data_IF_080890830071
#
_entry.id   IF_080890830071
#
_cell.length_a   1.000
_cell.length_b   1.000
_cell.length_c   1.000
_cell.angle_alpha   90.00
_cell.angle_beta   90.00
_cell.angle_gamma   90.00
#
_symmetry.space_group_name_H-M   'P 1'
#
loop_
_entity.id
_entity.type
_entity.pdbx_description
1 polymer ?
#
# COMPACT_ATOMS: atom_id res chain seq x y z
N UNK A 1 -11.07 32.63 29.68
CA UNK A 1 -11.94 31.43 30.55
C UNK A 1 -12.81 30.80 29.22
N UNK A 2 -12.78 29.97 29.08
CA UNK A 2 -13.47 29.11 27.98
C UNK A 2 -14.56 28.57 28.55
N UNK A 3 -15.66 29.32 27.17
CA UNK A 3 -17.13 29.03 27.27
C UNK A 3 -17.57 28.00 26.29
N UNK A 4 -18.64 27.13 27.28
CA UNK A 4 -19.35 26.15 26.34
C UNK A 4 -20.14 26.42 25.36
N UNK A 5 -20.38 27.91 24.65
CA UNK A 5 -20.75 28.32 23.66
C UNK A 5 -20.28 28.75 22.57
N UNK A 6 -18.89 28.68 22.69
CA UNK A 6 -18.15 28.89 21.87
C UNK A 6 -17.57 27.65 21.28
N UNK A 7 -17.37 26.58 22.54
CA UNK A 7 -17.11 25.23 21.92
C UNK A 7 -17.95 24.70 20.85
N UNK A 8 -19.56 24.83 21.33
CA UNK A 8 -20.56 24.60 20.65
C UNK A 8 -20.49 25.22 19.46
N UNK A 9 -20.68 26.61 19.37
CA UNK A 9 -20.58 26.96 17.96
C UNK A 9 -19.48 26.87 17.01
N UNK A 10 -18.35 26.35 17.43
CA UNK A 10 -17.31 26.18 16.36
C UNK A 10 -17.40 24.69 16.39
N UNK A 11 -18.18 23.81 16.75
CA UNK A 11 -18.55 22.26 15.86
C UNK A 11 -19.98 22.39 14.78
N UNK A 12 -20.68 23.41 15.27
CA UNK A 12 -21.85 24.18 14.44
C UNK A 12 -21.64 24.13 12.83
N UNK A 13 -20.29 25.06 12.91
CA UNK A 13 -19.39 25.40 11.70
C UNK A 13 -18.94 24.39 10.87
N UNK A 14 -18.57 23.60 11.84
CA UNK A 14 -18.09 21.93 11.62
C UNK A 14 -18.58 20.85 11.27
N UNK A 15 -19.85 20.93 10.84
CA UNK A 15 -21.25 20.07 10.62
C UNK A 15 -21.03 18.95 11.97
N UNK A 16 -21.26 19.47 13.02
CA UNK A 16 -21.19 18.48 14.07
C UNK A 16 -19.97 17.46 14.20
N UNK A 17 -19.88 16.46 15.32
CA UNK A 17 -18.78 15.15 15.54
C UNK A 17 -19.01 14.22 14.14
N UNK A 18 -17.31 14.20 14.14
CA UNK A 18 -17.41 13.05 13.04
C UNK A 18 -17.58 11.50 13.99
N UNK A 19 -18.33 10.42 13.17
CA UNK A 19 -19.20 9.59 14.25
C UNK A 19 -18.45 8.42 13.36
N UNK A 20 -17.68 7.60 14.11
CA UNK A 20 -16.91 6.43 13.71
C UNK A 20 -17.85 5.19 13.30
N UNK A 21 -19.27 5.37 13.44
CA UNK A 21 -19.81 4.70 12.76
C UNK A 21 -20.49 4.54 11.20
N UNK A 22 -20.05 5.81 10.66
CA UNK A 22 -20.26 6.62 9.78
C UNK A 22 -19.28 5.88 8.46
N UNK A 23 -18.64 5.08 8.19
CA UNK A 23 -18.06 4.55 7.44
C UNK A 23 -18.35 3.49 6.52
N UNK A 24 -17.40 3.22 5.33
CA UNK A 24 -17.85 2.43 4.03
C UNK A 24 -16.04 2.25 3.81
N UNK A 25 -16.20 0.48 3.19
CA UNK A 25 -15.01 -0.08 2.94
C UNK A 25 -15.56 -0.34 1.69
N UNK A 26 -14.07 0.09 0.57
CA UNK A 26 -14.52 -0.49 -1.06
C UNK A 26 -13.03 -1.08 -1.34
N UNK A 27 -13.24 -2.39 -1.80
CA UNK A 27 -12.18 -3.54 -2.35
C UNK A 27 -12.33 -3.69 -3.64
N UNK A 28 -11.60 -2.84 -4.23
CA UNK A 28 -11.25 -3.41 -5.64
C UNK A 28 -11.08 -4.97 -5.91
N UNK A 29 -11.67 -5.73 -6.98
CA UNK A 29 -11.55 -6.78 -7.16
C UNK A 29 -10.05 -7.21 -8.00
N UNK A 30 -9.13 -8.07 -7.37
CA UNK A 30 -7.36 -8.02 -7.80
C UNK A 30 -7.64 -8.81 -9.38
N UNK A 31 -6.31 -7.70 -10.25
CA UNK A 31 -6.11 -8.15 -12.04
C UNK A 31 -6.09 -9.94 -11.97
N UNK A 32 -5.39 -10.65 -11.45
CA UNK A 32 -4.98 -11.86 -11.85
C UNK A 32 -6.70 -12.97 -11.35
N UNK A 33 -7.24 -12.73 -10.53
CA UNK A 33 -8.56 -13.08 -9.93
C UNK A 33 -9.85 -12.84 -10.02
N UNK A 34 -10.34 -13.38 -10.23
CA UNK A 34 -12.02 -12.64 -10.48
C UNK A 34 -12.88 -13.29 -9.41
N UNK A 35 -12.95 -12.03 -8.44
CA UNK A 35 -13.25 -12.39 -6.95
C UNK A 35 -14.61 -11.27 -7.02
N UNK A 36 -15.67 -11.66 -6.67
CA UNK A 36 -16.95 -10.67 -6.50
C UNK A 36 -16.62 -9.85 -4.64
N UNK A 37 -15.98 -8.40 -5.15
CA UNK A 37 -15.59 -8.28 -3.65
C UNK A 37 -17.05 -6.81 -3.18
N UNK A 38 -17.83 -6.70 -4.30
CA UNK A 38 -18.75 -5.68 -4.46
C UNK A 38 -19.69 -5.59 -2.82
N UNK A 39 -20.08 -7.19 -2.58
CA UNK A 39 -21.00 -7.25 -1.16
C UNK A 39 -20.10 -6.93 0.24
N UNK A 40 -18.89 -7.34 0.08
CA UNK A 40 -17.63 -6.90 1.43
C UNK A 40 -18.28 -5.46 1.83
N UNK A 41 -18.56 -4.38 1.04
CA UNK A 41 -18.69 -3.36 1.12
C UNK A 41 -19.59 -2.95 2.24
N UNK A 42 -20.92 -3.73 2.83
CA UNK A 42 -21.65 -3.58 3.31
C UNK A 42 -21.70 -4.68 4.76
N UNK A 43 -20.27 -5.60 4.75
CA UNK A 43 -20.69 -6.64 5.83
C UNK A 43 -19.09 -6.21 6.78
N UNK A 44 -18.50 -4.78 6.03
CA UNK A 44 -17.06 -4.49 7.01
C UNK A 44 -17.50 -3.76 8.50
N UNK A 45 -17.36 -4.29 9.66
CA UNK A 45 -18.42 -4.17 11.07
C UNK A 45 -17.32 -3.19 11.41
N UNK A 46 -15.78 -3.62 11.23
CA UNK A 46 -14.70 -2.61 11.60
C UNK A 46 -13.52 -2.43 10.71
N UNK A 47 -12.77 -1.15 11.11
CA UNK A 47 -11.49 -0.55 10.69
C UNK A 47 -10.91 0.15 10.92
N UNK A 48 -9.69 0.44 10.83
CA UNK A 48 -8.70 1.41 11.52
C UNK A 48 -8.40 2.00 10.11
N UNK A 49 -8.14 3.52 9.97
CA UNK A 49 -8.10 4.67 9.40
C UNK A 49 -6.04 4.98 9.64
N UNK A 50 -5.64 4.54 8.24
CA UNK A 50 -3.80 4.40 8.15
C UNK A 50 -3.31 5.33 8.56
N UNK A 51 -2.39 5.25 9.32
CA UNK A 51 -1.37 6.29 10.06
C UNK A 51 -0.27 6.78 9.14
N UNK A 52 -0.02 7.73 9.37
CA UNK A 52 1.50 8.04 8.84
C UNK A 52 2.10 8.53 10.05
N UNK A 53 3.45 8.42 9.54
CA UNK A 53 5.01 8.78 10.76
C UNK A 53 6.15 9.18 10.06
N UNK A 54 6.33 10.06 10.85
CA UNK A 54 7.87 10.03 10.06
C UNK A 54 9.11 9.84 11.30
N UNK A 55 10.16 9.11 11.00
CA UNK A 55 11.28 8.77 11.48
C UNK A 55 11.80 9.82 11.76
N UNK A 56 12.46 10.32 12.94
CA UNK A 56 13.09 11.48 13.32
C UNK A 56 14.82 10.88 13.93
N UNK A 57 15.83 11.82 12.88
CA UNK A 57 17.08 11.60 13.41
C UNK A 57 17.59 12.67 13.95
N UNK A 58 18.34 12.19 15.07
CA UNK A 58 19.26 13.12 15.95
C UNK A 58 20.40 13.70 15.61
N UNK A 59 20.89 15.11 15.31
CA UNK A 59 22.18 15.23 14.53
C UNK A 59 22.29 16.15 15.78
N UNK A 60 23.97 15.69 16.27
CA UNK A 60 24.48 16.45 17.52
C UNK A 60 26.20 16.79 16.54
N UNK A 61 25.73 18.47 16.37
CA UNK A 61 26.94 19.08 16.30
C UNK A 61 27.90 19.57 17.18
N UNK A 62 27.25 20.43 17.99
CA UNK A 62 27.31 21.01 18.96
C UNK A 62 26.46 21.16 20.39
N UNK A 63 26.04 20.74 21.76
CA UNK A 63 25.54 21.19 22.46
C UNK A 63 23.73 20.24 22.72
N UNK A 64 23.10 20.84 22.27
CA UNK A 64 21.57 19.91 22.78
C UNK A 64 21.11 19.29 21.20
N UNK A 65 21.10 17.67 21.18
CA UNK A 65 20.32 17.36 19.87
C UNK A 65 19.46 18.41 19.09
N UNK A 66 19.94 18.16 17.70
CA UNK A 66 18.44 19.02 17.17
C UNK A 66 17.46 17.48 16.63
N UNK A 67 16.41 17.63 16.78
CA UNK A 67 15.60 16.17 15.79
C UNK A 67 15.21 16.81 14.73
N UNK A 68 15.74 16.21 13.51
CA UNK A 68 15.48 16.07 12.36
C UNK A 68 14.73 15.15 11.31
N UNK A 69 13.43 15.69 10.79
CA UNK A 69 12.86 14.52 10.09
C UNK A 69 13.61 13.75 9.07
N UNK A 70 13.77 12.21 8.94
CA UNK A 70 14.75 11.81 8.36
C UNK A 70 14.53 11.12 6.84
N UNK A 71 13.44 10.10 7.28
CA UNK A 71 12.40 9.44 6.51
C UNK A 71 10.94 8.90 6.77
N UNK A 72 10.41 8.99 5.92
CA UNK A 72 9.07 8.61 6.22
C UNK A 72 8.73 6.70 7.04
N UNK A 73 8.05 7.08 7.88
CA UNK A 73 7.65 5.67 8.58
C UNK A 73 6.77 4.38 7.90
N UNK A 74 7.62 3.22 8.10
CA UNK A 74 6.74 2.51 7.19
C UNK A 74 5.72 2.38 7.13
N UNK A 75 4.24 1.96 5.88
CA UNK A 75 3.43 1.64 6.79
C UNK A 75 3.36 0.65 7.40
N UNK A 76 2.11 0.58 8.36
CA UNK A 76 1.75 -0.71 9.03
C UNK A 76 0.96 -1.51 8.12
N UNK A 77 0.80 -2.82 9.06
CA UNK A 77 -1.09 -3.80 8.06
C UNK A 77 -1.78 -2.77 8.99
N UNK A 78 -3.67 -3.14 8.11
CA UNK A 78 -4.47 -2.85 8.69
C UNK A 78 -5.39 -3.88 8.59
N UNK A 79 -6.11 -3.76 9.69
CA UNK A 79 -7.35 -5.17 9.91
C UNK A 79 -8.64 -4.71 9.18
N UNK A 80 -9.40 -5.22 8.65
CA UNK A 80 -10.83 -5.41 8.35
C UNK A 80 -10.96 -6.41 8.98
N UNK A 81 -12.34 -6.15 9.99
CA UNK A 81 -13.21 -6.86 10.26
C UNK A 81 -14.44 -7.30 9.54
N UNK A 82 -14.91 -8.14 8.81
CA UNK A 82 -16.44 -8.13 8.40
C UNK A 82 -17.06 -9.67 9.00
N UNK A 83 -18.32 -9.35 8.73
CA UNK A 83 -19.69 -10.22 9.82
C UNK A 83 -19.60 -10.91 8.46
N UNK A 84 -19.84 -12.30 8.84
CA UNK A 84 -19.81 -13.33 7.68
C UNK A 84 -21.17 -13.97 7.83
N UNK A 85 -21.51 -13.93 6.40
CA UNK A 85 -23.33 -14.70 6.30
C UNK A 85 -23.31 -16.13 6.21
N UNK A 86 -24.29 -16.56 6.46
CA UNK A 86 -24.59 -17.83 6.62
C UNK A 86 -23.99 -19.14 5.55
N UNK A 87 -23.68 -18.91 4.24
CA UNK A 87 -23.09 -19.09 3.40
C UNK A 87 -21.31 -18.92 3.64
N UNK A 88 -21.34 -18.31 4.42
CA UNK A 88 -19.40 -18.10 4.40
C UNK A 88 -18.82 -17.97 3.22
N UNK A 89 -19.43 -17.32 2.40
CA UNK A 89 -18.63 -16.63 1.17
C UNK A 89 -17.68 -15.98 1.41
N UNK A 90 -17.70 -14.79 2.31
CA UNK A 90 -16.56 -13.84 2.89
C UNK A 90 -15.19 -15.10 2.84
N UNK A 91 -15.48 -15.69 4.39
CA UNK A 91 -13.90 -16.85 4.39
C UNK A 91 -13.85 -17.48 3.47
N UNK A 92 -14.42 -17.78 1.80
CA UNK A 92 -14.34 -19.17 0.93
C UNK A 92 -13.22 -17.54 0.12
N UNK A 93 -14.06 -16.48 -0.16
CA UNK A 93 -13.35 -15.42 -1.29
C UNK A 93 -12.13 -15.56 -0.73
N UNK A 94 -11.83 -14.97 0.65
CA UNK A 94 -10.57 -14.50 1.30
C UNK A 94 -9.27 -16.20 1.23
N UNK A 95 -9.73 -17.29 1.56
CA UNK A 95 -9.71 -18.06 1.33
C UNK A 95 -8.76 -18.62 0.08
N UNK A 96 -9.62 -18.27 -0.77
CA UNK A 96 -9.28 -18.18 -2.59
C UNK A 96 -8.20 -17.30 -2.90
N UNK A 97 -8.30 -16.13 -2.27
CA UNK A 97 -7.37 -15.19 -2.92
C UNK A 97 -6.21 -15.21 -1.71
N UNK A 98 -6.12 -15.73 -1.06
CA UNK A 98 -4.52 -16.42 -0.20
C UNK A 98 -4.19 -17.11 -1.35
N UNK A 99 -4.82 -17.81 -1.27
CA UNK A 99 -4.30 -19.61 -1.80
C UNK A 99 -4.17 -19.07 -3.76
N UNK A 100 -4.97 -17.99 -4.51
CA UNK A 100 -4.04 -17.80 -5.24
C UNK A 100 -2.97 -16.88 -5.27
N UNK A 101 -2.59 -16.24 -3.96
CA UNK A 101 -0.97 -15.64 -3.98
C UNK A 101 -0.20 -16.22 -3.64
N UNK A 102 -0.53 -17.23 -2.84
CA UNK A 102 0.45 -18.37 -2.70
C UNK A 102 0.06 -19.91 -2.41
N UNK A 103 -0.26 -20.61 -3.62
CA UNK A 103 -0.56 -21.98 -4.03
C UNK A 103 0.10 -23.06 -2.84
N UNK A 104 -1.00 -23.90 -2.15
CA UNK A 104 -0.56 -24.68 -0.97
C UNK A 104 -0.12 -25.60 -2.18
N UNK A 105 0.00 -26.10 -3.20
CA UNK A 105 0.55 -27.13 -3.60
C UNK A 105 1.92 -27.23 -3.93
N UNK A 106 2.49 -25.97 -4.36
CA UNK A 106 3.82 -25.90 -4.98
C UNK A 106 4.52 -25.00 -4.32
N UNK A 107 3.99 -23.70 -3.57
CA UNK A 107 4.30 -22.84 -2.92
C UNK A 107 4.96 -21.51 -3.24
N UNK A 108 4.80 -21.62 -4.62
CA UNK A 108 5.05 -20.24 -5.67
C UNK A 108 4.60 -19.42 -6.01
N UNK A 109 4.69 -18.02 -5.10
CA UNK A 109 3.99 -16.57 -5.13
C UNK A 109 3.78 -16.46 -6.94
N UNK A 110 2.75 -15.50 -6.68
CA UNK A 110 2.71 -15.16 -8.25
C UNK A 110 3.06 -13.87 -8.13
N UNK A 111 3.48 -13.08 -9.19
CA UNK A 111 3.62 -11.39 -9.65
C UNK A 111 2.38 -11.07 -8.67
N UNK A 112 3.27 -9.78 -8.08
CA UNK A 112 2.47 -8.68 -7.13
C UNK A 112 1.25 -8.54 -7.76
N UNK A 113 1.71 -7.92 -8.95
CA UNK A 113 0.87 -6.99 -9.82
C UNK A 113 -0.90 -7.57 -10.17
N UNK A 114 -0.75 -9.30 -10.18
CA UNK A 114 -1.77 -10.14 -10.28
C UNK A 114 -2.70 -10.11 -9.26
N UNK A 115 -2.26 -10.38 -8.02
CA UNK A 115 -2.96 -10.15 -6.79
C UNK A 115 -3.09 -9.11 -5.68
N UNK A 116 -2.50 -7.64 -6.00
CA UNK A 116 -2.88 -6.72 -5.26
C UNK A 116 -3.83 -5.97 -6.17
N UNK A 117 -4.89 -5.22 -5.08
CA UNK A 117 -5.95 -4.50 -5.23
C UNK A 117 -5.43 -3.18 -4.34
N UNK A 118 -6.50 -2.42 -4.55
CA UNK A 118 -7.05 -0.95 -4.19
C UNK A 118 -7.88 -0.99 -2.80
N UNK A 119 -7.58 -0.40 -1.74
CA UNK A 119 -8.49 -0.64 -0.77
C UNK A 119 -9.02 1.59 -0.65
N UNK A 120 -10.37 1.56 -0.72
CA UNK A 120 -10.79 2.88 -0.42
C UNK A 120 -11.54 3.03 0.88
N UNK A 121 -11.13 3.17 2.01
CA UNK A 121 -12.11 3.77 3.40
C UNK A 121 -12.51 4.85 3.44
N UNK A 122 -13.69 4.98 3.19
CA UNK A 122 -14.55 6.56 3.33
C UNK A 122 -15.43 6.44 4.41
N UNK A 123 -14.87 8.09 5.18
CA UNK A 123 -16.01 8.41 6.06
C UNK A 123 -16.97 9.43 5.88
N UNK A 124 -17.79 9.32 6.12
CA UNK A 124 -19.21 10.20 5.54
C UNK A 124 -20.03 11.05 6.98
N UNK A 125 -20.45 12.10 6.42
CA UNK A 125 -20.91 13.16 7.26
C UNK A 125 -22.61 12.35 8.04
N UNK A 126 -22.38 13.04 9.73
CA UNK A 126 -23.51 12.53 10.30
C UNK A 126 -24.84 12.49 10.16
N UNK A 127 -24.55 14.45 9.54
CA UNK A 127 -26.24 15.64 9.27
C UNK A 127 -26.62 15.09 8.14
N UNK A 128 -27.58 14.59 7.90
CA UNK A 128 -28.78 14.54 7.08
C UNK A 128 -28.77 15.91 7.26
N UNK A 129 -28.34 17.04 6.10
CA UNK A 129 -28.93 17.95 5.51
C UNK A 129 -30.58 18.16 4.57
N UNK A 130 -31.26 18.99 5.29
CA UNK A 130 -32.61 18.96 4.03
C UNK A 130 -32.58 18.39 2.64
N UNK A 131 -31.63 19.20 2.32
CA UNK A 131 -31.06 18.94 0.79
C UNK A 131 -30.85 18.04 0.37
N UNK A 132 -30.44 16.78 1.26
CA UNK A 132 -30.17 15.61 0.77
C UNK A 132 -31.20 15.09 1.11
N UNK A 133 -31.66 15.12 1.76
CA UNK A 133 -33.19 14.15 2.39
C UNK A 133 -34.01 13.42 1.04
N UNK A 134 -34.14 14.31 0.01
CA UNK A 134 -34.79 13.64 -1.11
C UNK A 134 -33.69 12.63 -1.74
N UNK A 135 -32.44 12.73 -1.67
CA UNK A 135 -31.44 12.08 -2.37
C UNK A 135 -30.76 10.61 -1.41
N UNK A 136 -31.16 11.00 0.16
CA UNK A 136 -30.38 10.13 1.08
C UNK A 136 -29.16 9.74 1.45
N UNK A 137 -28.33 10.93 -0.17
CA UNK A 137 -26.56 10.95 -0.07
C UNK A 137 -25.72 11.63 1.35
N UNK A 138 -25.14 10.63 2.14
CA UNK A 138 -24.16 10.96 3.22
C UNK A 138 -22.67 11.61 1.95
N UNK A 139 -22.73 12.54 2.75
CA UNK A 139 -21.61 13.67 2.07
C UNK A 139 -20.48 12.94 2.50
N UNK A 140 -19.38 12.40 1.52
CA UNK A 140 -17.83 12.25 2.08
C UNK A 140 -17.00 12.81 2.61
N UNK A 141 -16.78 13.34 3.82
CA UNK A 141 -15.91 14.06 4.26
C UNK A 141 -14.76 13.71 4.24
N UNK A 142 -13.90 12.41 4.26
CA UNK A 142 -12.94 12.28 4.44
C UNK A 142 -12.45 10.48 3.84
N UNK A 143 -11.81 10.27 2.92
CA UNK A 143 -11.33 9.02 2.48
C UNK A 143 -9.40 8.48 2.44
N UNK A 144 -9.34 8.08 2.40
CA UNK A 144 -7.86 6.92 2.43
C UNK A 144 -8.41 5.89 1.13
N UNK A 145 -7.27 6.36 0.59
CA UNK A 145 -6.96 5.04 -0.69
C UNK A 145 -5.53 4.75 -0.40
N UNK A 146 -5.44 3.30 -0.47
CA UNK A 146 -4.60 2.11 -0.12
C UNK A 146 -4.07 1.59 -1.54
N UNK A 147 -2.77 1.20 -1.84
CA UNK A 147 -2.15 1.40 -2.91
C UNK A 147 -1.57 0.09 -2.95
N UNK A 148 -1.44 -1.04 -3.78
CA UNK A 148 -0.62 -2.40 -3.54
C UNK A 148 -1.23 -3.11 -2.20
N UNK A 149 -2.48 -3.06 -1.62
CA UNK A 149 -3.15 -3.84 -0.98
C UNK A 149 -3.42 -5.48 -1.06
N UNK A 150 -2.74 -6.24 -0.34
CA UNK A 150 -3.47 -7.54 -0.40
C UNK A 150 -3.47 -8.30 0.95
N UNK A 151 -4.26 -9.42 1.22
CA UNK A 151 -4.53 -10.06 2.47
C UNK A 151 -3.16 -11.15 2.80
N UNK A 152 -2.65 -10.93 3.92
CA UNK A 152 -2.12 -11.30 4.42
C UNK A 152 -1.61 -12.43 5.71
N UNK A 153 -2.90 -12.45 6.11
CA UNK A 153 -3.78 -13.05 7.49
C UNK A 153 -5.08 -13.22 7.40
N UNK A 154 -5.88 -14.58 7.49
CA UNK A 154 -6.85 -14.15 8.40
C UNK A 154 -7.00 -15.05 9.55
N UNK A 155 -7.37 -14.17 9.79
CA UNK A 155 -7.99 -14.83 11.19
C UNK A 155 -8.49 -16.06 12.08
N UNK A 156 -8.39 -15.93 13.05
CA UNK A 156 -8.77 -17.33 13.82
C UNK A 156 -10.54 -17.26 13.97
N UNK A 157 -11.69 -18.14 13.72
CA UNK A 157 -12.92 -17.87 14.23
C UNK A 157 -13.23 -19.59 14.81
N UNK A 158 -13.59 -19.14 16.23
CA UNK A 158 -14.02 -20.16 17.37
C UNK A 158 -15.76 -20.31 16.85
N UNK A 159 -15.79 -22.03 16.79
CA UNK A 159 -16.41 -22.66 16.73
C UNK A 159 -16.82 -22.94 17.88
N UNK A 160 -18.39 -22.96 18.81
CA UNK A 160 -18.39 -23.08 19.96
C UNK A 160 -20.05 -23.76 19.59
N UNK A 161 -20.93 -24.99 20.40
CA UNK A 161 -21.79 -25.38 20.37
C UNK A 161 -22.48 -24.69 21.44
N UNK A 162 -22.22 -23.87 22.61
CA UNK A 162 -23.11 -23.11 23.34
C UNK A 162 -23.48 -21.61 22.96
N UNK A 163 -22.33 -21.53 22.21
CA UNK A 163 -22.33 -19.99 21.50
C UNK A 163 -22.85 -19.62 20.34
N UNK A 164 -24.36 -18.88 20.31
CA UNK A 164 -25.08 -18.67 19.51
C UNK A 164 -24.75 -16.74 18.75
N UNK A 165 -23.15 -16.65 18.78
CA UNK A 165 -22.88 -15.52 18.00
C UNK A 165 -22.67 -14.99 16.99
N UNK A 166 -22.69 -13.98 16.03
CA UNK A 166 -22.26 -14.00 14.68
C UNK A 166 -20.85 -13.95 14.40
N UNK A 167 -20.21 -14.53 13.74
CA UNK A 167 -19.22 -14.94 13.26
C UNK A 167 -18.59 -13.63 12.53
N UNK A 168 -17.20 -12.97 13.05
CA UNK A 168 -16.16 -12.07 13.00
C UNK A 168 -15.07 -12.70 11.81
N UNK A 169 -14.74 -12.15 10.86
CA UNK A 169 -13.32 -12.42 9.98
C UNK A 169 -12.80 -11.43 10.06
N UNK A 170 -11.42 -11.36 10.95
CA UNK A 170 -10.43 -10.61 10.83
C UNK A 170 -9.63 -10.62 9.27
N UNK A 171 -9.34 -9.78 8.62
CA UNK A 171 -8.50 -10.33 7.45
C UNK A 171 -7.65 -8.77 7.91
N UNK A 172 -6.29 -9.01 7.98
CA UNK A 172 -5.22 -8.85 8.10
C UNK A 172 -4.88 -8.08 6.54
N UNK A 173 -4.41 -6.71 6.00
CA UNK A 173 -3.91 -5.98 4.75
C UNK A 173 -2.46 -5.91 4.83
N UNK A 174 -1.53 -5.92 4.08
CA UNK A 174 -0.50 -5.40 3.89
C UNK A 174 -0.80 -4.50 2.73
N UNK A 175 -0.36 -3.15 2.46
CA UNK A 175 -0.30 -2.34 1.77
C UNK A 175 0.87 -1.66 1.26
N UNK A 176 1.35 -0.89 -0.09
CA UNK A 176 2.54 -0.34 0.14
C UNK A 176 2.72 1.08 0.48
N UNK A 177 1.65 2.05 0.55
CA UNK A 177 1.34 3.40 0.69
C UNK A 177 0.21 3.94 0.31
N UNK A 178 -0.29 4.89 1.26
CA UNK A 178 -1.76 5.48 1.15
C UNK A 178 -1.52 6.80 0.59
N UNK A 179 -2.78 7.49 0.14
CA UNK A 179 -2.97 8.33 -0.40
C UNK A 179 -4.76 9.30 0.72
N UNK A 180 -4.70 10.01 1.01
CA UNK A 180 -5.53 11.02 1.49
C UNK A 180 -6.46 11.65 0.11
N UNK A 181 -7.92 11.44 0.18
CA UNK A 181 -8.89 11.85 -0.80
C UNK A 181 -8.66 13.16 -1.57
N UNK A 182 -9.04 13.04 -2.48
CA UNK A 182 -8.35 14.36 -3.39
C UNK A 182 -8.77 15.94 -2.84
N UNK A 183 -9.57 15.98 -1.83
CA UNK A 183 -9.85 17.18 -1.49
C UNK A 183 -9.11 17.93 -0.31
N UNK A 184 -7.97 17.14 -0.15
CA UNK A 184 -6.98 17.49 0.63
C UNK A 184 -6.25 18.50 -0.41
N UNK A 185 -6.03 19.85 0.40
CA UNK A 185 -5.17 21.17 -0.80
C UNK A 185 -4.07 21.11 -0.62
N UNK A 186 -3.09 20.16 0.62
CA UNK A 186 -1.98 19.51 0.76
C UNK A 186 -1.46 18.75 -0.81
N UNK A 187 -1.97 18.52 -1.46
CA UNK A 187 -1.83 17.31 -2.60
C UNK A 187 -1.60 18.21 -3.95
N UNK A 188 -2.79 19.11 -3.91
CA UNK A 188 -2.97 19.96 -5.67
C UNK A 188 -1.36 20.79 -5.61
N UNK A 189 -0.99 21.26 -4.79
CA UNK A 189 0.61 21.92 -4.68
C UNK A 189 1.92 21.45 -5.51
N UNK A 190 1.71 19.79 -4.88
CA UNK A 190 2.66 19.59 -5.55
C UNK A 190 2.95 19.08 -6.89
N UNK A 191 1.82 18.83 -7.65
CA UNK A 191 1.60 18.03 -9.38
C UNK A 191 1.70 19.33 -9.82
N UNK A 192 1.32 20.57 -9.51
CA UNK A 192 1.62 21.70 -10.55
C UNK A 192 3.60 22.26 -11.14
N UNK A 193 3.92 21.77 -9.97
CA UNK A 193 5.43 22.25 -9.95
C UNK A 193 6.47 21.18 -10.82
N UNK A 194 5.88 20.33 -11.30
CA UNK A 194 6.50 19.12 -12.15
C UNK A 194 6.51 19.87 -13.65
N UNK A 195 5.72 20.42 -13.98
CA UNK A 195 5.09 20.10 -15.54
C UNK A 195 5.90 22.14 -15.64
N UNK A 196 6.33 22.93 -14.99
CA UNK A 196 6.70 24.04 -15.66
C UNK A 196 8.30 23.94 -15.56
N UNK A 197 8.33 23.10 -16.78
CA UNK A 197 9.51 23.31 -17.82
C UNK A 197 9.83 24.69 -18.35
N UNK A 198 11.02 25.11 -18.00
CA UNK A 198 11.67 26.56 -18.31
C UNK A 198 11.06 26.59 -20.13
N UNK A 199 10.00 27.17 -20.46
CA UNK A 199 10.12 27.57 -21.93
C UNK A 199 11.70 28.24 -22.36
N UNK A 200 12.19 27.81 -22.99
CA UNK A 200 13.96 28.74 -23.58
C UNK A 200 13.66 29.71 -23.68
N UNK A 201 15.09 30.21 -23.24
CA UNK A 201 16.02 31.17 -23.35
C UNK A 201 16.71 30.53 -24.40
N UNK A 202 16.37 31.11 -25.63
CA UNK A 202 16.92 30.88 -27.30
C UNK A 202 18.38 31.74 -26.85
N UNK A 203 19.67 30.32 -26.75
CA UNK A 203 20.86 31.27 -26.74
C UNK A 203 21.17 31.81 -27.76
N UNK A 204 21.66 33.31 -27.64
CA UNK A 204 22.35 34.33 -28.51
C UNK A 204 23.32 33.52 -29.56
N UNK A 205 22.96 33.99 -30.94
CA UNK A 205 23.84 33.00 -32.11
C UNK A 205 25.50 33.31 -31.63
N UNK A 206 25.97 32.94 -31.44
CA UNK A 206 27.49 33.24 -31.43
C UNK A 206 28.24 32.72 -33.11
N UNK A 207 28.96 33.61 -33.19
CA UNK A 207 29.50 33.26 -34.57
C UNK A 207 30.63 32.43 -34.87
N UNK A 208 30.44 32.16 -36.28
CA UNK A 208 31.40 31.34 -36.58
C UNK A 208 33.07 31.60 -36.05
N UNK A 209 33.55 30.65 -35.46
CA UNK A 209 35.01 30.78 -35.35
C UNK A 209 35.51 29.05 -35.43
N UNK A 210 35.97 28.03 -36.53
CA UNK A 210 37.29 27.82 -36.37
C UNK A 210 36.66 26.06 -35.92
N UNK A 211 36.73 25.14 -36.77
CA UNK A 211 36.89 23.58 -36.55
C UNK A 211 38.23 23.20 -35.88
N UNK A 212 37.84 22.62 -34.51
CA UNK A 212 38.71 21.95 -34.30
C UNK A 212 38.93 20.45 -34.78
N UNK A 213 40.15 20.08 -34.52
CA UNK A 213 40.20 18.72 -35.38
C UNK A 213 39.82 17.31 -34.46
N UNK A 214 39.72 16.59 -35.66
CA UNK A 214 39.10 15.34 -35.45
C UNK A 214 40.26 14.56 -34.38
N UNK A 215 39.56 13.76 -33.25
CA UNK A 215 40.98 12.77 -32.60
C UNK A 215 41.01 11.52 -33.68
N UNK A 216 42.34 10.89 -33.51
CA UNK A 216 42.77 9.74 -34.11
C UNK A 216 41.46 8.45 -33.60
N UNK A 217 41.12 8.00 -34.59
CA UNK A 217 40.26 6.53 -33.71
C UNK A 217 41.44 5.34 -32.62
N UNK A 218 40.58 5.25 -31.66
CA UNK A 218 41.18 4.64 -30.50
C UNK A 218 41.47 3.10 -31.17
N UNK A 219 42.51 2.46 -31.21
CA UNK A 219 42.71 1.30 -31.69
C UNK A 219 42.29 0.22 -30.22
N UNK A 220 41.20 -0.77 -30.40
CA UNK A 220 40.91 -1.82 -29.38
C UNK A 220 41.78 -3.05 -29.16
N UNK A 221 42.27 -3.12 -28.27
CA UNK A 221 43.21 -4.54 -28.33
C UNK A 221 42.37 -5.46 -28.47
N UNK A 222 42.49 -6.54 -29.64
CA UNK A 222 42.01 -7.75 -30.24
C UNK A 222 41.92 -8.95 -28.52
N UNK A 223 40.67 -9.72 -28.06
CA UNK A 223 40.84 -10.87 -28.22
C UNK A 223 41.71 -11.32 -27.82
N UNK A 224 41.37 -11.33 -25.88
CA UNK A 224 41.79 -12.70 -25.44
C UNK A 224 40.65 -13.77 -25.72
N UNK A 225 41.86 -14.71 -26.27
CA UNK A 225 40.74 -16.53 -26.74
C UNK A 225 40.84 -17.17 -25.48
N UNK A 226 39.45 -17.42 -24.45
CA UNK A 226 39.98 -18.46 -23.74
C UNK A 226 40.28 -20.03 -23.79
N UNK A 227 41.46 -20.34 -23.55
CA UNK A 227 42.04 -21.39 -23.66
C UNK A 227 41.27 -22.70 -23.07
N UNK A 228 41.16 -23.65 -23.47
CA UNK A 228 40.32 -25.21 -22.98
C UNK A 228 41.03 -25.62 -22.17
N UNK A 229 39.88 -26.07 -20.65
CA UNK A 229 40.29 -26.69 -19.77
C UNK A 229 40.88 -28.52 -19.93
N UNK A 230 41.68 -28.50 -19.64
CA UNK A 230 42.11 -29.92 -19.71
C UNK A 230 41.22 -30.74 -18.25
N UNK A 231 40.79 -32.14 -19.15
CA UNK A 231 40.09 -32.56 -18.05
C UNK A 231 40.92 -33.57 -17.22
N UNK A 232 41.44 -33.08 -15.54
CA UNK A 232 42.08 -33.53 -14.86
C UNK A 232 41.21 -35.19 -14.38
N UNK A 233 42.06 -36.39 -14.64
CA UNK A 233 41.51 -37.16 -14.12
C UNK A 233 41.78 -37.65 -12.98
N UNK A 234 40.94 -37.59 -11.77
CA UNK A 234 40.91 -37.69 -10.57
C UNK A 234 40.41 -39.50 -10.10
N UNK A 235 41.54 -39.99 -9.81
CA UNK A 235 41.31 -41.51 -9.60
C UNK A 235 40.70 -41.51 -7.94
N UNK A 236 39.43 -42.09 -7.72
CA UNK A 236 38.56 -42.24 -6.41
C UNK A 236 39.14 -43.74 -6.17
N UNK A 237 40.21 -44.08 -5.12
CA UNK A 237 40.53 -45.34 -4.76
C UNK A 237 38.80 -45.06 -3.63
N UNK A 238 38.39 -46.77 -3.85
CA UNK A 238 37.56 -47.03 -3.06
C UNK A 238 38.17 -47.78 -1.58
N UNK A 239 37.47 -47.10 -0.64
CA UNK A 239 37.09 -47.32 0.85
C UNK A 239 36.07 -48.67 1.57
N UNK A 240 35.97 -49.26 1.47
CA UNK A 240 34.92 -50.29 1.89
C UNK A 240 35.03 -49.90 3.48
N UNK A 241 34.17 -49.86 4.08
CA UNK A 241 33.49 -50.38 5.72
C UNK A 241 32.72 -50.92 5.78
N UNK A 242 32.40 -52.11 6.01
CA UNK A 242 31.12 -52.87 6.60
C UNK A 242 31.09 -52.83 7.76
N UNK A 243 30.12 -52.47 8.21
CA UNK A 243 29.75 -52.42 10.05
C UNK A 243 28.56 -52.65 10.25
N UNK A 244 28.11 -54.37 10.71
CA UNK A 244 27.22 -54.66 11.30
C UNK A 244 26.10 -54.07 12.27
N UNK A 245 25.42 -53.49 12.67
CA UNK A 245 24.49 -53.84 13.58
C UNK A 245 23.18 -53.08 14.12
#
# INVERSE_FOLDING_TARGET
MFKVSEFLNHFDKHKDFARTSKFEVRIAPPSGIQLDTMPLRLQCESTELPAYGVNVSENRYYGVPEPLAASPTAFGDITLTFICAGDMWEKKLFDRWINFIMPINNYNPRYKDDYCTQIEISQFDGVATSENLATQTSQRIYYAKLFGAFPISIGTMSLNWADDGIHRLPVTFRYDYWLPGPDNPMMEKNDQKKDSKPSGSTPPAIGDRGQPATPPPRTVPSTIRPQPIKPGGGRFAGGGASGSY
#
